data_IF_656548025107
#
_entry.id   IF_656548025107
#
_cell.length_a   1.000
_cell.length_b   1.000
_cell.length_c   1.000
_cell.angle_alpha   90.00
_cell.angle_beta   90.00
_cell.angle_gamma   90.00
#
_symmetry.space_group_name_H-M   'P 1'
#
loop_
_entity.id
_entity.type
_entity.pdbx_description
1 polymer ?
#
# COMPACT_ATOMS: atom_id res chain seq x y z
N UNK A 1 -53.42 -6.87 30.39
CA UNK A 1 -52.75 -8.20 29.57
C UNK A 1 -52.42 -8.07 28.89
N UNK A 2 -52.14 -7.39 27.50
CA UNK A 2 -51.60 -6.75 26.06
C UNK A 2 -50.62 -6.20 26.16
N UNK A 3 -49.54 -5.51 27.24
CA UNK A 3 -48.25 -5.31 26.84
C UNK A 3 -46.98 -6.50 26.94
N UNK A 4 -47.44 -7.47 27.10
CA UNK A 4 -46.34 -8.50 26.97
C UNK A 4 -46.35 -9.41 25.77
N UNK A 5 -47.48 -9.58 25.07
CA UNK A 5 -47.51 -10.16 23.51
C UNK A 5 -46.86 -9.57 22.21
N UNK A 6 -46.57 -8.13 22.51
CA UNK A 6 -46.03 -6.92 21.81
C UNK A 6 -44.33 -7.28 21.32
N UNK A 7 -44.05 -7.43 22.79
CA UNK A 7 -42.46 -7.45 22.98
C UNK A 7 -41.95 -8.38 22.32
N UNK A 8 -42.54 -10.27 22.49
CA UNK A 8 -42.41 -11.45 21.76
C UNK A 8 -42.01 -11.18 19.97
N UNK A 9 -43.07 -10.44 19.85
CA UNK A 9 -43.04 -10.45 17.86
C UNK A 9 -41.77 -9.68 17.34
N UNK A 10 -41.42 -8.68 18.19
CA UNK A 10 -40.08 -7.60 17.34
C UNK A 10 -38.69 -9.00 17.51
N UNK A 11 -38.39 -9.59 18.28
CA UNK A 11 -37.63 -10.47 19.12
C UNK A 11 -37.28 -11.39 17.93
N UNK A 12 -37.93 -11.72 16.93
CA UNK A 12 -38.00 -13.16 15.95
C UNK A 12 -38.12 -12.08 14.38
N UNK A 13 -37.87 -11.18 14.07
CA UNK A 13 -37.55 -10.59 13.05
C UNK A 13 -36.01 -10.22 12.58
N UNK A 14 -35.04 -10.47 13.21
CA UNK A 14 -33.55 -10.10 12.64
C UNK A 14 -33.10 -11.68 11.70
N UNK A 15 -33.68 -12.18 10.97
CA UNK A 15 -33.02 -12.80 10.19
C UNK A 15 -32.01 -12.19 8.66
N UNK A 16 -30.68 -12.86 9.03
CA UNK A 16 -29.84 -12.70 8.28
C UNK A 16 -29.69 -12.34 6.72
N UNK A 17 -29.31 -10.51 7.21
CA UNK A 17 -28.53 -10.42 5.77
C UNK A 17 -27.08 -10.12 5.79
N UNK A 18 -26.27 -10.98 5.58
CA UNK A 18 -25.17 -11.52 5.21
C UNK A 18 -24.65 -11.44 4.01
N UNK A 19 -24.56 -10.20 3.42
CA UNK A 19 -24.54 -10.05 1.96
C UNK A 19 -22.90 -10.87 1.85
N UNK A 20 -22.96 -11.57 1.38
CA UNK A 20 -21.87 -12.12 0.58
C UNK A 20 -20.96 -11.07 -0.28
N UNK A 21 -20.04 -10.84 0.23
CA UNK A 21 -19.07 -9.52 -0.40
C UNK A 21 -18.37 -10.84 -1.37
N UNK A 22 -18.49 -10.70 -2.96
CA UNK A 22 -18.26 -11.22 -3.74
C UNK A 22 -16.94 -10.91 -3.62
N UNK A 23 -15.32 -10.60 -3.09
CA UNK A 23 -14.50 -10.64 -3.46
C UNK A 23 -14.23 -10.97 -4.62
N UNK A 24 -14.11 -9.83 -5.59
CA UNK A 24 -14.14 -9.91 -7.05
C UNK A 24 -12.69 -10.31 -7.09
N UNK A 25 -12.11 -11.03 -7.34
CA UNK A 25 -10.46 -11.33 -7.39
C UNK A 25 -10.61 -10.72 -9.25
N UNK A 26 -10.13 -9.33 -8.81
CA UNK A 26 -9.24 -9.36 -9.93
C UNK A 26 -8.09 -9.77 -9.99
N UNK A 27 -7.68 -10.35 -10.89
CA UNK A 27 -6.22 -10.88 -11.12
C UNK A 27 -5.43 -9.88 -11.10
N UNK A 28 -5.52 -8.99 -9.97
CA UNK A 28 -3.79 -8.32 -9.80
C UNK A 28 -2.49 -8.74 -9.94
N UNK A 29 -2.17 -8.59 -11.17
CA UNK A 29 -0.57 -9.20 -11.06
C UNK A 29 0.11 -9.21 -9.83
N UNK A 30 0.69 -9.90 -9.31
CA UNK A 30 1.54 -10.11 -8.13
C UNK A 30 2.58 -9.37 -8.27
N UNK A 31 3.07 -8.67 -7.32
CA UNK A 31 4.17 -7.76 -7.64
C UNK A 31 5.76 -8.67 -7.62
N UNK A 32 6.48 -8.16 -8.90
CA UNK A 32 7.26 -8.75 -9.10
C UNK A 32 8.91 -8.05 -9.30
N UNK A 33 9.71 -7.96 -8.42
CA UNK A 33 11.13 -8.18 -8.57
C UNK A 33 11.47 -7.19 -9.78
N UNK A 34 11.65 -5.85 -9.92
CA UNK A 34 12.20 -5.70 -10.96
C UNK A 34 13.74 -5.38 -11.42
N UNK A 35 14.32 -5.95 -12.34
CA UNK A 35 15.32 -6.32 -12.52
C UNK A 35 16.05 -5.48 -13.87
N UNK A 36 15.36 -4.32 -14.20
CA UNK A 36 15.48 -3.88 -15.58
C UNK A 36 16.38 -2.18 -15.41
N UNK A 37 17.58 -2.37 -14.10
CA UNK A 37 18.38 -0.79 -13.75
C UNK A 37 19.74 -1.93 -14.07
N UNK A 38 20.21 -1.47 -14.37
CA UNK A 38 22.00 -1.59 -14.03
C UNK A 38 22.38 -0.39 -13.04
N UNK A 39 22.29 0.19 -12.84
CA UNK A 39 22.51 1.46 -11.76
C UNK A 39 21.63 0.70 -9.99
N UNK A 40 20.82 -0.24 -10.04
CA UNK A 40 20.30 -0.59 -8.87
C UNK A 40 19.71 -2.07 -8.88
N UNK A 41 20.21 -2.26 -7.64
CA UNK A 41 19.89 -4.10 -7.39
C UNK A 41 19.04 -3.94 -6.30
N UNK A 42 17.67 -4.41 -6.14
CA UNK A 42 16.98 -5.02 -5.17
C UNK A 42 17.71 -5.58 -4.11
N UNK A 43 17.47 -4.79 -3.11
CA UNK A 43 17.77 -4.95 -1.73
C UNK A 43 16.75 -5.89 -1.15
N UNK A 44 15.71 -4.80 -0.96
CA UNK A 44 14.59 -5.48 0.00
C UNK A 44 13.59 -4.88 0.18
N UNK A 45 12.58 -5.02 1.09
CA UNK A 45 11.26 -4.37 2.11
C UNK A 45 11.81 -3.88 2.57
N UNK A 46 11.46 -2.94 3.50
CA UNK A 46 11.74 -1.90 4.38
C UNK A 46 10.10 -1.58 5.19
N UNK A 47 10.21 -1.17 6.24
CA UNK A 47 9.23 -0.85 6.75
C UNK A 47 9.49 1.03 6.88
N UNK A 48 8.51 1.78 6.26
CA UNK A 48 8.99 3.42 6.67
C UNK A 48 8.76 3.47 8.24
N UNK A 49 9.35 4.17 8.63
CA UNK A 49 9.52 4.31 10.72
C UNK A 49 8.54 5.36 10.70
N UNK A 50 8.46 6.50 9.81
CA UNK A 50 7.63 7.82 10.29
C UNK A 50 6.23 7.94 11.26
N UNK A 51 5.67 6.78 10.63
CA UNK A 51 4.10 6.69 10.96
C UNK A 51 4.20 5.42 12.23
N UNK A 52 5.51 5.57 13.14
CA UNK A 52 5.49 3.55 13.86
C UNK A 52 5.30 4.48 15.15
N UNK A 53 4.71 4.64 16.30
CA UNK A 53 4.53 5.03 17.60
C UNK A 53 6.01 4.53 18.25
N UNK A 54 6.84 4.90 18.79
CA UNK A 54 7.82 5.13 19.80
C UNK A 54 8.76 4.34 18.80
N UNK A 55 9.09 4.65 17.50
CA UNK A 55 10.57 4.29 16.78
C UNK A 55 11.26 6.04 16.57
N UNK A 56 12.08 5.94 15.98
CA UNK A 56 12.99 7.07 15.66
C UNK A 56 12.54 8.01 15.15
N UNK A 57 10.79 7.34 14.00
CA UNK A 57 10.19 8.36 13.22
C UNK A 57 10.72 9.19 12.27
N UNK A 58 11.82 8.54 12.17
CA UNK A 58 12.96 9.01 10.52
C UNK A 58 12.65 8.00 9.27
N UNK A 59 12.95 8.84 8.31
CA UNK A 59 12.74 8.39 6.85
C UNK A 59 13.65 7.49 6.72
N UNK A 60 13.01 6.13 6.06
CA UNK A 60 13.75 4.67 6.02
C UNK A 60 15.34 5.37 5.16
N UNK A 61 14.88 6.44 4.37
CA UNK A 61 16.12 7.39 3.56
C UNK A 61 16.16 8.37 3.55
N UNK A 62 16.58 8.66 5.17
CA UNK A 62 16.90 9.94 5.44
C UNK A 62 18.12 10.78 4.19
N UNK A 63 18.11 11.93 4.59
CA UNK A 63 18.23 13.41 4.10
C UNK A 63 18.60 12.81 2.31
N UNK A 64 17.84 12.61 1.72
CA UNK A 64 17.83 12.07 0.24
C UNK A 64 16.59 13.11 -0.14
N UNK A 65 16.78 12.98 -1.55
CA UNK A 65 15.31 13.57 -2.18
C UNK A 65 13.80 13.05 -2.42
N UNK A 66 13.29 13.54 -2.72
CA UNK A 66 11.30 12.73 -3.27
C UNK A 66 11.17 13.11 -4.20
N UNK A 67 10.15 12.32 -4.80
CA UNK A 67 9.26 12.91 -5.92
C UNK A 67 7.56 12.24 -5.54
N UNK A 68 6.91 12.77 -5.79
CA UNK A 68 5.61 12.23 -5.62
C UNK A 68 4.69 12.22 -6.73
N UNK A 69 4.28 11.17 -7.45
CA UNK A 69 3.23 11.23 -8.71
C UNK A 69 2.22 10.42 -8.01
N UNK A 70 1.35 10.61 -7.61
CA UNK A 70 0.09 9.63 -7.00
C UNK A 70 -0.85 9.28 -8.11
N UNK A 71 -0.65 7.73 -8.15
CA UNK A 71 -1.28 6.97 -8.83
C UNK A 71 -0.92 6.79 -9.95
N UNK A 72 0.64 7.43 -10.40
CA UNK A 72 1.37 6.94 -11.54
C UNK A 72 3.22 6.92 -11.45
N UNK A 73 3.29 6.60 -10.39
CA UNK A 73 4.83 6.33 -9.81
C UNK A 73 5.18 4.94 -10.04
N UNK A 74 6.65 4.51 -10.47
CA UNK A 74 6.88 3.24 -11.51
C UNK A 74 8.13 3.12 -10.76
N UNK A 75 8.60 1.94 -10.56
CA UNK A 75 9.78 1.80 -10.42
C UNK A 75 11.18 1.96 -11.43
N UNK A 76 10.97 2.58 -12.78
CA UNK A 76 12.13 2.73 -13.95
C UNK A 76 11.66 4.64 -13.18
N UNK A 77 10.41 5.14 -13.10
CA UNK A 77 10.56 6.39 -12.92
C UNK A 77 11.27 6.74 -11.42
N UNK A 78 11.28 6.41 -10.28
CA UNK A 78 11.79 6.29 -9.34
C UNK A 78 13.16 6.26 -9.47
N UNK A 79 14.35 5.18 -9.88
CA UNK A 79 14.96 4.53 -10.18
C UNK A 79 16.10 6.01 -11.27
N UNK A 80 15.27 6.38 -12.31
CA UNK A 80 15.65 7.59 -13.17
C UNK A 80 16.02 9.25 -12.42
N UNK A 81 14.50 9.19 -11.70
CA UNK A 81 14.87 10.40 -10.65
C UNK A 81 15.86 10.13 -9.47
N UNK A 82 16.11 8.87 -9.61
CA UNK A 82 17.63 8.85 -8.08
C UNK A 82 18.65 8.56 -9.20
N UNK A 83 19.11 8.50 -10.44
CA UNK A 83 20.17 8.78 -11.25
C UNK A 83 20.01 10.20 -12.02
N UNK A 84 19.15 11.02 -12.04
CA UNK A 84 19.27 12.01 -12.97
C UNK A 84 20.18 13.39 -12.23
N UNK A 85 20.09 14.45 -13.02
CA UNK A 85 21.20 15.07 -12.93
C UNK A 85 22.31 15.13 -12.17
N UNK A 86 23.10 14.18 -12.62
CA UNK A 86 24.43 14.00 -12.51
C UNK A 86 24.83 13.27 -11.06
N UNK A 87 23.74 13.33 -10.03
CA UNK A 87 23.69 12.18 -8.43
C UNK A 87 23.21 11.33 -8.96
N UNK A 88 24.06 10.28 -8.44
CA UNK A 88 23.68 8.85 -8.63
C UNK A 88 23.57 8.21 -7.23
N UNK A 89 22.21 8.92 -6.67
CA UNK A 89 22.06 8.28 -4.75
C UNK A 89 22.66 6.82 -4.67
N UNK A 90 22.96 6.58 -3.53
CA UNK A 90 23.25 5.33 -3.42
C UNK A 90 22.55 4.28 -2.97
N UNK A 91 21.19 4.86 -2.67
CA UNK A 91 20.03 3.78 -2.23
C UNK A 91 18.94 4.73 -3.31
N UNK A 92 18.23 3.55 -3.80
CA UNK A 92 16.53 4.35 -3.95
C UNK A 92 15.82 3.71 -3.48
N UNK A 93 14.15 4.10 -2.71
CA UNK A 93 13.02 3.92 -2.11
C UNK A 93 12.24 3.80 -2.96
N UNK A 94 10.81 3.14 -3.12
CA UNK A 94 9.76 3.57 -4.09
C UNK A 94 8.98 2.81 -2.77
N UNK A 95 7.98 3.54 -2.51
CA UNK A 95 6.22 3.38 -2.27
C UNK A 95 5.29 3.58 -2.97
N UNK A 96 4.07 2.89 -2.34
CA UNK A 96 2.84 2.87 -3.03
C UNK A 96 2.80 3.06 -4.63
N UNK A 97 3.77 2.21 -5.33
CA UNK A 97 3.74 2.14 -6.80
C UNK A 97 2.93 1.39 -7.06
N UNK A 98 2.40 1.99 -8.57
CA UNK A 98 1.71 1.28 -9.61
C UNK A 98 2.95 0.04 -9.69
N UNK A 99 1.87 -1.14 -10.12
CA UNK A 99 2.31 -2.05 -10.95
C UNK A 99 2.05 -1.95 -12.50
N UNK A 100 3.06 -1.77 -13.29
CA UNK A 100 3.24 -1.62 -14.76
C UNK A 100 3.34 -2.48 -15.68
N UNK A 101 2.87 -3.41 -16.08
CA UNK A 101 3.07 -4.43 -17.07
C UNK A 101 3.91 -3.56 -18.34
#
# INVERSE_FOLDING_TARGET
>A
MTGTLYVTAILLSIVSSVTSQDSSSTNASQPSIYRGSDDYKYYGCYNETTQIQDSAEDRALADGTHLVKAGKMTVPMCLDFCTSNGTQYKYAGLEWSRYVL
#
